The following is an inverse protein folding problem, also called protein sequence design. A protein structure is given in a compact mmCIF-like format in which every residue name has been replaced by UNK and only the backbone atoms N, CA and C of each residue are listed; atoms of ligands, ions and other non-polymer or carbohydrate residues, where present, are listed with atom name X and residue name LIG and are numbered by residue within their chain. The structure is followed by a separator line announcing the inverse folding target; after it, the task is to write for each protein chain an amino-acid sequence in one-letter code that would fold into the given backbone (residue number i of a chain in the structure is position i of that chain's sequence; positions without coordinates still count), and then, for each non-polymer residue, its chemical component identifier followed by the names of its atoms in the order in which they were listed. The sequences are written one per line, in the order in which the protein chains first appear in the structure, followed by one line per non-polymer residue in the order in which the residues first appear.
data_IF_733063045627
#
_entry.id   IF_733063045627
#
_cell.length_a   1.000
_cell.length_b   1.000
_cell.length_c   1.000
_cell.angle_alpha   90.00
_cell.angle_beta   90.00
_cell.angle_gamma   90.00
#
_symmetry.space_group_name_H-M   'P 1'
#
loop_
_entity.id
_entity.type
_entity.pdbx_description
1 polymer ?
#
# COMPACT_ATOMS: atom_id res chain seq x y z
N UNK A 1 -10.21 -3.86 -4.82
CA UNK A 1 -9.77 -2.66 -5.83
C UNK A 1 -9.09 -1.14 -4.41
N UNK A 2 -7.91 -0.56 -5.34
CA UNK A 2 -6.81 -0.02 -4.61
C UNK A 2 -7.09 1.34 -4.39
N UNK A 3 -7.21 1.99 -3.43
CA UNK A 3 -7.30 2.92 -2.97
C UNK A 3 -6.42 4.30 -3.58
N UNK A 4 -6.82 5.32 -3.98
CA UNK A 4 -6.02 6.56 -4.72
C UNK A 4 -5.47 7.26 -3.53
N UNK A 5 -4.35 7.81 -3.51
CA UNK A 5 -3.74 8.57 -2.88
C UNK A 5 -4.94 9.87 -1.95
N UNK A 6 -5.55 10.01 -2.84
CA UNK A 6 -6.62 11.20 -2.53
C UNK A 6 -7.56 10.33 -1.42
N UNK A 7 -8.08 9.49 -1.95
CA UNK A 7 -8.82 8.22 -1.24
C UNK A 7 -8.43 8.13 0.39
N UNK A 8 -7.14 7.19 0.11
CA UNK A 8 -6.15 7.32 1.26
C UNK A 8 -6.20 8.81 2.53
N UNK A 9 -5.87 9.55 2.03
CA UNK A 9 -6.25 11.12 2.54
C UNK A 9 -7.10 11.53 3.29
N UNK A 10 -8.73 11.61 2.63
CA UNK A 10 -9.46 11.75 3.22
C UNK A 10 -9.94 10.77 4.37
N UNK A 11 -9.71 9.68 4.04
CA UNK A 11 -9.41 8.51 4.99
C UNK A 11 -8.62 8.65 6.40
N UNK A 12 -7.42 9.29 6.17
CA UNK A 12 -6.27 8.95 7.54
C UNK A 12 -6.57 10.57 7.97
N UNK A 13 -7.27 11.67 7.12
CA UNK A 13 -7.14 13.29 7.60
C UNK A 13 -6.07 13.57 7.48
N UNK A 14 -5.32 13.24 6.40
CA UNK A 14 -3.79 13.51 6.03
C UNK A 14 -4.10 14.19 4.12
N UNK A 15 -3.10 14.63 4.28
CA UNK A 15 -2.64 15.51 2.96
C UNK A 15 -2.67 14.55 1.98
N UNK A 16 -2.88 14.65 0.51
CA UNK A 16 -2.80 13.99 -0.30
C UNK A 16 -1.37 13.40 -0.57
N UNK A 17 -0.42 14.51 -0.52
CA UNK A 17 0.97 14.19 -0.93
C UNK A 17 1.65 13.58 0.97
N UNK A 18 1.02 13.77 1.93
CA UNK A 18 1.65 12.73 3.17
C UNK A 18 1.38 11.36 2.32
N UNK A 19 -0.09 11.31 1.80
CA UNK A 19 -0.27 9.25 1.70
C UNK A 19 0.52 9.44 0.72
N UNK A 20 1.04 10.15 -0.03
CA UNK A 20 2.19 9.31 -1.15
C UNK A 20 3.46 9.35 -1.16
N UNK A 21 4.14 10.04 -0.26
CA UNK A 21 5.47 10.00 0.80
C UNK A 21 5.21 8.49 1.47
N UNK A 22 4.14 7.98 2.10
CA UNK A 22 3.93 7.12 2.87
C UNK A 22 3.65 5.74 1.89
N UNK A 23 2.65 5.47 0.82
CA UNK A 23 3.54 4.75 -0.14
C UNK A 23 4.67 4.32 -0.96
N UNK A 24 5.21 5.56 -1.33
CA UNK A 24 6.48 5.64 -1.55
C UNK A 24 7.49 4.93 -0.64
N UNK A 25 7.84 5.27 0.51
CA UNK A 25 8.47 4.72 1.71
C UNK A 25 7.81 2.79 2.16
N UNK A 26 6.66 2.68 1.70
CA UNK A 26 6.50 1.46 1.62
C UNK A 26 6.52 0.38 0.74
N UNK A 27 6.65 0.89 0.11
CA UNK A 27 7.30 0.50 -1.72
C UNK A 27 8.93 0.20 -1.20
N UNK A 28 9.29 1.21 -1.36
CA UNK A 28 11.03 1.80 -0.83
C UNK A 28 11.50 0.08 0.17
N UNK A 29 11.03 -0.26 1.24
CA UNK A 29 11.10 -1.20 2.53
C UNK A 29 10.73 -2.12 1.98
N UNK A 30 9.60 -2.86 1.04
CA UNK A 30 9.27 -3.86 0.90
C UNK A 30 9.98 -4.29 -0.81
N UNK A 31 10.87 -3.65 -1.39
CA UNK A 31 11.78 -3.55 -2.49
C UNK A 31 10.75 -3.54 -3.86
N UNK A 32 9.55 -2.91 -3.92
CA UNK A 32 8.72 -2.76 -4.74
C UNK A 32 8.77 -1.86 -5.31
N UNK A 33 7.75 -1.69 -6.94
CA UNK A 33 8.27 -0.78 -7.70
C UNK A 33 6.96 -0.05 -7.80
N UNK A 34 5.47 -0.88 -7.77
CA UNK A 34 4.47 -0.42 -7.91
C UNK A 34 3.15 -0.83 -6.40
N UNK A 35 2.41 -0.72 -6.53
CA UNK A 35 1.24 -0.77 -5.65
C UNK A 35 0.54 -2.18 -5.75
N UNK A 36 0.47 -2.03 -6.87
CA UNK A 36 0.47 -3.66 -7.84
C UNK A 36 1.01 -5.30 -7.08
N UNK A 37 2.16 -4.71 -7.01
CA UNK A 37 3.13 -6.11 -6.26
C UNK A 37 2.59 -5.69 -4.68
N UNK A 38 2.32 -5.12 -4.21
CA UNK A 38 2.10 -4.60 -2.27
C UNK A 38 0.75 -5.68 -2.84
N UNK A 39 -0.17 -5.34 -3.18
CA UNK A 39 -1.69 -6.55 -3.15
C UNK A 39 -1.42 -8.04 -4.00
N UNK A 40 -0.41 -7.99 -4.91
CA UNK A 40 -0.01 -9.17 -5.23
C UNK A 40 0.94 -10.01 -3.80
N UNK A 41 1.27 -9.45 -3.11
CA UNK A 41 2.20 -9.57 -1.67
C UNK A 41 1.02 -10.21 -0.74
N UNK A 42 0.50 -9.55 -0.55
CA UNK A 42 -0.79 -9.24 0.39
C UNK A 42 -1.77 -10.99 0.32
N UNK A 43 -1.84 -11.01 -0.93
CA UNK A 43 -2.77 -12.38 -1.59
C UNK A 43 -2.15 -13.56 -1.17
N UNK A 44 -0.91 -13.47 -2.16
CA UNK A 44 0.57 -14.71 -1.27
C UNK A 44 0.49 -15.19 0.01
N UNK A 45 0.70 -14.01 0.77
CA UNK A 45 0.64 -14.10 2.35
C UNK A 45 -1.12 -15.09 3.11
N UNK A 46 -1.95 -14.37 2.48
CA UNK A 46 -3.35 -14.63 2.63
C UNK A 46 -3.66 -15.97 2.35
N UNK A 47 -2.92 -16.85 1.12
CA UNK A 47 -2.62 -17.92 0.97
C UNK A 47 -1.37 -18.87 1.58
N UNK A 48 -1.09 -18.34 2.63
CA UNK A 48 -0.07 -19.26 3.43
C UNK A 48 -0.82 -19.76 5.07
N UNK A 49 -1.10 -20.91 4.47
CA UNK A 49 -2.22 -21.27 5.90
C UNK A 49 -1.14 -21.01 7.26
N UNK A 50 -2.24 -20.20 7.91
CA UNK A 50 -1.08 -20.05 9.54
C UNK A 50 -1.50 -21.41 10.23
N UNK A 51 -0.02 -21.72 10.73
CA UNK A 51 -0.12 -23.11 11.71
C UNK A 51 -0.47 -23.30 12.57
#
# INVERSE_FOLDING_TARGET
EGMTNRAIADRLVISPRTAQGHVEHVLVKLGFTSRAQIAAWIVEREQTPRP
#
